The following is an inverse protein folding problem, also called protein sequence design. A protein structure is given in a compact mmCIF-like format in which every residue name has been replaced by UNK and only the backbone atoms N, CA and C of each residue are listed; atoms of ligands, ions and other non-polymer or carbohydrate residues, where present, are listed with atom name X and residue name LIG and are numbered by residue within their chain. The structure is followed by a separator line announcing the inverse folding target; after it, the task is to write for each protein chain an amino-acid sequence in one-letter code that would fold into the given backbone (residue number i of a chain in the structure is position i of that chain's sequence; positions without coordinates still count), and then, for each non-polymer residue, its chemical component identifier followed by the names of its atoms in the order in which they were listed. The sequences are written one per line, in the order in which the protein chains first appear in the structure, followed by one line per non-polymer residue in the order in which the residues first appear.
data_IF_098388241176
#
_entry.id   IF_098388241176
#
_cell.length_a   1.000
_cell.length_b   1.000
_cell.length_c   1.000
_cell.angle_alpha   90.00
_cell.angle_beta   90.00
_cell.angle_gamma   90.00
#
_symmetry.space_group_name_H-M   'P 1'
#
loop_
_entity.id
_entity.type
_entity.pdbx_description
1 polymer ?
#
# COMPACT_ATOMS: atom_id res chain seq x y z
N UNK A 1 -4.05 -7.48 -10.85
CA UNK A 1 -3.35 -6.48 -11.75
C UNK A 1 -2.64 -7.06 -13.00
N UNK A 2 -1.98 -7.46 -12.86
CA UNK A 2 -1.13 -8.44 -14.14
C UNK A 2 -1.78 -9.02 -15.04
N UNK A 3 -3.22 -10.34 -14.64
CA UNK A 3 -3.94 -10.75 -15.26
C UNK A 3 -4.80 -9.72 -16.19
N UNK A 4 -5.09 -8.86 -15.40
CA UNK A 4 -5.71 -7.39 -16.57
C UNK A 4 -5.13 -6.23 -17.34
N UNK A 5 -3.66 -6.50 -17.58
CA UNK A 5 -3.01 -5.75 -18.30
C UNK A 5 -2.63 -4.89 -17.76
N UNK A 6 -2.59 -4.28 -16.65
CA UNK A 6 -1.99 -2.95 -15.62
C UNK A 6 -1.00 -2.61 -16.77
N UNK A 7 -0.54 -1.59 -17.19
CA UNK A 7 0.49 -1.14 -17.52
C UNK A 7 1.91 -0.28 -16.54
N UNK A 8 1.12 -0.04 -15.98
CA UNK A 8 1.60 0.64 -15.21
C UNK A 8 2.89 0.17 -13.58
N UNK A 9 3.52 0.96 -13.30
CA UNK A 9 4.46 0.03 -12.24
C UNK A 9 3.33 -0.36 -11.14
N UNK A 10 4.01 -1.91 -10.40
CA UNK A 10 3.21 -2.56 -9.55
C UNK A 10 4.27 -2.72 -8.71
N UNK A 11 4.46 -2.08 -7.13
CA UNK A 11 5.12 -2.15 -6.38
C UNK A 11 4.48 -2.84 -5.20
N UNK A 12 4.56 -4.21 -4.79
CA UNK A 12 4.27 -5.12 -3.98
C UNK A 12 5.08 -4.63 -2.78
N UNK A 13 4.50 -4.74 -1.46
CA UNK A 13 5.20 -4.44 0.00
C UNK A 13 4.74 -5.62 0.95
N UNK A 14 5.53 -6.09 1.01
CA UNK A 14 5.55 -7.65 1.92
C UNK A 14 6.57 -8.24 3.25
N UNK A 15 6.85 -7.95 4.22
CA UNK A 15 7.92 -7.88 4.88
C UNK A 15 8.11 -9.45 4.99
N UNK A 16 7.68 -10.43 4.63
CA UNK A 16 7.95 -11.90 4.52
C UNK A 16 7.97 -12.25 3.13
N UNK A 17 8.21 -11.63 2.34
CA UNK A 17 8.39 -11.97 0.81
C UNK A 17 9.70 -11.36 0.24
N UNK A 18 10.68 -11.80 -0.80
CA UNK A 18 11.16 -11.09 -1.91
C UNK A 18 10.78 -10.59 -2.88
N UNK A 19 9.65 -11.66 -3.28
CA UNK A 19 9.17 -11.86 -4.73
C UNK A 19 7.18 -12.42 -4.59
N UNK A 20 6.63 -11.61 -5.24
CA UNK A 20 5.25 -12.01 -5.45
C UNK A 20 4.63 -11.69 -6.64
N UNK A 21 4.42 -12.82 -7.23
CA UNK A 21 3.86 -13.27 -8.47
C UNK A 21 4.50 -12.70 -10.05
N UNK A 22 6.08 -12.99 -9.20
CA UNK A 22 7.12 -12.60 -10.79
C UNK A 22 7.86 -11.18 -10.30
N UNK A 23 7.48 -10.45 -9.49
CA UNK A 23 7.37 -9.27 -8.91
C UNK A 23 8.24 -9.13 -7.89
N UNK A 24 9.82 -8.30 -7.99
CA UNK A 24 10.15 -7.90 -6.95
C UNK A 24 9.29 -6.95 -5.64
N UNK A 25 9.60 -7.70 -4.67
CA UNK A 25 8.84 -7.28 -3.45
C UNK A 25 9.70 -6.46 -2.47
N UNK A 26 9.37 -5.09 -1.95
CA UNK A 26 9.82 -4.63 -1.00
C UNK A 26 9.41 -4.77 0.56
N UNK A 27 10.54 -4.66 1.70
CA UNK A 27 9.71 -4.95 3.09
C UNK A 27 8.97 -4.36 3.69
N UNK A 28 9.12 -2.94 3.46
CA UNK A 28 8.04 -1.98 3.77
C UNK A 28 7.66 -0.63 2.40
N UNK A 29 6.82 0.15 3.20
CA UNK A 29 6.55 1.28 2.51
C UNK A 29 8.04 2.06 2.35
N UNK A 30 8.86 2.08 2.89
CA UNK A 30 9.83 3.11 3.23
C UNK A 30 10.74 2.88 2.15
N UNK A 31 11.09 1.51 2.01
CA UNK A 31 11.83 0.39 0.86
C UNK A 31 11.52 0.68 -0.98
N UNK A 32 9.77 1.52 -0.97
CA UNK A 32 9.85 1.54 -2.24
C UNK A 32 10.30 2.86 -2.90
N UNK A 33 10.84 2.71 -4.50
CA UNK A 33 11.45 3.65 -4.82
C UNK A 33 11.17 4.94 -4.80
N UNK A 34 9.49 4.76 -5.42
CA UNK A 34 8.71 5.92 -5.18
C UNK A 34 7.67 5.85 -4.68
N UNK A 35 6.96 6.98 -4.24
CA UNK A 35 5.42 6.81 -3.97
C UNK A 35 4.68 6.63 -4.81
N UNK A 36 3.87 5.51 -4.55
CA UNK A 36 2.45 5.12 -5.90
C UNK A 36 1.50 5.70 -6.19
N UNK A 37 1.26 6.72 -7.11
CA UNK A 37 -0.22 7.25 -7.46
C UNK A 37 -1.80 7.02 -6.56
N UNK A 38 -1.49 5.73 -6.20
CA UNK A 38 -2.58 4.68 -5.61
C UNK A 38 -2.30 3.46 -5.22
N UNK A 39 -2.36 3.40 -3.59
CA UNK A 39 -2.13 2.40 -2.63
C UNK A 39 -3.46 1.34 -2.45
N UNK A 40 -3.03 -0.12 -2.42
CA UNK A 40 -3.94 -1.00 -2.03
C UNK A 40 -3.81 -1.95 -1.08
N UNK A 41 -4.05 -1.17 -0.40
CA UNK A 41 -4.22 -1.75 1.39
C UNK A 41 -4.94 -3.25 2.11
N UNK A 42 -4.05 -4.06 2.35
CA UNK A 42 -4.95 -4.88 2.72
C UNK A 42 -4.51 -5.99 3.44
N UNK A 43 -3.91 -4.90 4.68
CA UNK A 43 -3.54 -5.77 5.79
C UNK A 43 -4.56 -5.39 7.29
N UNK A 44 -3.81 -5.97 8.68
CA UNK A 44 -5.22 -5.54 9.31
C UNK A 44 -5.60 -4.31 10.00
N UNK A 45 -6.48 -3.53 10.81
CA UNK A 45 -6.33 -2.67 11.03
C UNK A 45 -5.13 -1.48 11.25
N UNK A 46 -4.55 -1.70 12.50
CA UNK A 46 -3.25 -0.91 12.82
C UNK A 46 -2.42 -0.91 12.10
N UNK A 47 -2.21 -2.23 11.44
CA UNK A 47 -0.78 -1.96 10.02
C UNK A 47 -1.39 -1.02 8.62
N UNK A 48 -2.91 -0.84 8.79
CA UNK A 48 -3.26 -0.03 7.45
C UNK A 48 -3.49 0.95 7.60
N UNK A 49 -3.78 1.52 9.03
CA UNK A 49 -3.53 3.14 9.57
C UNK A 49 -1.86 3.48 9.18
N UNK A 50 -1.15 2.95 10.01
CA UNK A 50 0.33 3.46 9.54
C UNK A 50 0.71 3.13 8.44
N UNK A 51 0.65 2.25 7.60
CA UNK A 51 0.58 2.20 5.89
C UNK A 51 -0.11 3.25 5.11
N UNK A 52 -1.31 4.18 5.81
CA UNK A 52 -1.72 4.87 5.51
C UNK A 52 -0.94 6.34 5.50
N UNK A 53 -0.44 6.33 6.59
CA UNK A 53 -0.21 7.53 7.02
C UNK A 53 2.01 7.32 6.35
N UNK A 54 2.31 6.75 6.47
CA UNK A 54 3.70 6.56 5.39
C UNK A 54 3.60 6.60 4.37
N UNK A 55 2.10 6.21 3.68
CA UNK A 55 2.15 6.29 2.01
C UNK A 55 1.75 8.18 2.02
N UNK A 56 1.25 8.42 2.71
CA UNK A 56 0.76 9.90 2.30
C UNK A 56 2.04 10.78 2.98
N UNK A 57 2.35 10.39 3.61
CA UNK A 57 3.69 11.27 3.97
C UNK A 57 5.22 11.70 2.81
N UNK A 58 4.81 10.10 1.93
CA UNK A 58 5.39 10.17 0.62
C UNK A 58 5.22 10.71 -0.26
N UNK A 59 3.45 11.02 -0.50
CA UNK A 59 3.51 12.04 -1.77
C UNK A 59 2.21 10.84 -2.37
N UNK A 60 1.69 9.57 -1.93
CA UNK A 60 0.38 8.59 -2.42
C UNK A 60 -0.78 9.56 -2.35
N UNK A 61 -1.32 9.58 -3.46
CA UNK A 61 -2.96 10.75 -3.59
C UNK A 61 -4.30 9.99 -3.11
N UNK A 62 -4.36 8.25 -3.26
CA UNK A 62 -5.28 7.46 -3.24
C UNK A 62 -4.95 6.22 -2.53
N UNK A 63 -5.87 6.08 -1.83
CA UNK A 63 -5.56 4.39 -1.02
C UNK A 63 -7.23 4.10 -1.22
N UNK A 64 -6.56 2.60 -1.50
CA UNK A 64 -8.14 1.62 -1.49
C UNK A 64 -7.84 0.73 -0.42
N UNK A 65 -8.80 0.38 0.79
CA UNK A 65 -8.49 0.11 1.55
C UNK A 65 -9.24 -1.30 1.55
N UNK A 66 -8.97 -2.60 1.37
CA UNK A 66 -9.67 -3.48 1.80
C UNK A 66 -9.76 -4.00 3.13
N UNK A 67 -9.43 -3.18 3.93
CA UNK A 67 -9.69 -3.54 5.46
C UNK A 67 -11.19 -3.26 5.94
N UNK A 68 -11.77 -4.49 6.95
CA UNK A 68 -12.75 -4.51 6.94
C UNK A 68 -12.41 -3.76 8.49
N UNK A 69 -13.44 -2.84 9.38
CA UNK A 69 -13.23 -2.83 10.60
C UNK A 69 -12.46 -1.35 11.20
N UNK A 70 -11.29 -1.87 10.20
CA UNK A 70 -10.00 -0.13 10.31
C UNK A 70 -10.87 1.45 10.69
N UNK A 71 -11.97 1.86 10.25
CA UNK A 71 -12.57 3.41 10.26
C UNK A 71 -13.48 3.53 11.50
N UNK A 72 -12.51 3.78 12.21
CA UNK A 72 -13.05 4.41 13.69
C UNK A 72 -12.27 6.05 13.04
N UNK A 73 -13.79 6.81 12.10
CA UNK A 73 -13.16 8.32 11.26
C UNK A 73 -12.26 9.21 12.30
N UNK A 74 -11.23 9.18 11.77
CA UNK A 74 -10.82 10.72 12.92
C UNK A 74 -11.20 12.04 12.08
N UNK A 75 -12.22 12.28 12.74
CA UNK A 75 -12.38 14.02 12.25
C UNK A 75 -11.06 14.60 12.91
N UNK A 76 -10.06 15.05 12.18
CA UNK A 76 -9.42 16.20 12.30
C UNK A 76 -10.54 17.47 12.31
N UNK A 77 -10.43 18.03 13.68
CA UNK A 77 -11.13 19.48 13.78
C UNK A 77 -9.83 20.93 12.78
#
# INVERSE_FOLDING_TARGET
MLRAGFRGAILPVNPNRAEVQGLACFPSVADLPQAPDVAVIAVPGAAALQAVEELGARGTRFAILFTAGAFVALRRE
#
